data_IF_929963528159
#
_entry.id   IF_929963528159
#
_cell.length_a   1.000
_cell.length_b   1.000
_cell.length_c   1.000
_cell.angle_alpha   90.00
_cell.angle_beta   90.00
_cell.angle_gamma   90.00
#
_symmetry.space_group_name_H-M   'P 1'
#
loop_
_entity.id
_entity.type
_entity.pdbx_description
1 polymer ?
#
# COMPACT_ATOMS: atom_id res chain seq x y z
N UNK A 1 -20.17 -30.60 -24.84
CA UNK A 1 -19.59 -31.27 -23.64
C UNK A 1 -20.05 -30.28 -22.22
N UNK A 2 -21.02 -30.34 -21.48
CA UNK A 2 -21.33 -29.56 -20.21
C UNK A 2 -20.48 -29.53 -19.36
N UNK A 3 -19.90 -29.13 -18.71
CA UNK A 3 -18.67 -28.76 -17.77
C UNK A 3 -19.52 -28.79 -16.76
N UNK A 4 -19.96 -29.83 -15.41
CA UNK A 4 -20.97 -29.81 -14.48
C UNK A 4 -20.57 -29.18 -13.44
N UNK A 5 -20.27 -27.72 -13.11
CA UNK A 5 -19.93 -27.07 -12.15
C UNK A 5 -20.06 -28.10 -10.68
N UNK A 6 -19.28 -28.62 -10.13
CA UNK A 6 -19.22 -28.98 -8.27
C UNK A 6 -20.29 -27.87 -7.57
N UNK A 7 -21.21 -28.57 -7.64
CA UNK A 7 -21.75 -27.27 -6.37
C UNK A 7 -22.10 -28.13 -4.42
N UNK A 8 -22.01 -26.93 -3.87
CA UNK A 8 -21.77 -27.22 -2.74
C UNK A 8 -23.42 -26.20 -1.86
N UNK A 9 -23.78 -26.86 -0.59
CA UNK A 9 -25.01 -26.18 0.09
C UNK A 9 -24.29 -25.25 0.98
N UNK A 10 -24.27 -24.03 1.37
CA UNK A 10 -24.35 -22.78 1.60
C UNK A 10 -24.99 -22.80 3.27
N UNK A 11 -24.07 -23.62 4.46
CA UNK A 11 -25.18 -23.57 5.93
C UNK A 11 -25.26 -22.45 6.36
N UNK A 12 -25.40 -21.59 5.88
CA UNK A 12 -26.25 -20.23 6.22
C UNK A 12 -27.56 -19.68 5.65
N UNK A 13 -27.20 -19.65 4.19
CA UNK A 13 -28.53 -19.78 3.55
C UNK A 13 -29.22 -20.75 2.67
N UNK A 14 -28.59 -21.91 2.99
CA UNK A 14 -29.48 -23.17 2.62
C UNK A 14 -29.06 -23.34 0.82
N UNK A 15 -28.87 -22.50 0.22
CA UNK A 15 -28.55 -22.52 -1.07
C UNK A 15 -27.67 -22.89 -1.42
N UNK A 16 -27.99 -23.94 -2.65
CA UNK A 16 -26.71 -24.64 -3.56
C UNK A 16 -26.14 -24.20 -4.44
N UNK A 17 -24.53 -23.75 -4.30
CA UNK A 17 -23.67 -23.05 -5.40
C UNK A 17 -22.86 -23.16 -5.86
N UNK A 18 -21.86 -22.83 -7.02
CA UNK A 18 -21.04 -23.88 -7.17
C UNK A 18 -19.88 -23.55 -6.12
N UNK A 19 -19.09 -24.52 -6.30
CA UNK A 19 -17.71 -24.45 -5.42
C UNK A 19 -16.72 -23.09 -5.55
N UNK A 20 -17.21 -22.17 -6.71
CA UNK A 20 -16.29 -21.35 -6.88
C UNK A 20 -17.01 -19.88 -5.84
N UNK A 21 -18.06 -20.87 -5.58
CA UNK A 21 -18.76 -19.13 -5.02
C UNK A 21 -18.53 -19.48 -2.72
N UNK A 22 -17.38 -20.30 -2.96
CA UNK A 22 -17.09 -20.68 -1.58
C UNK A 22 -15.76 -20.19 -1.28
N UNK A 23 -15.18 -19.46 -0.44
CA UNK A 23 -13.55 -19.32 -0.09
C UNK A 23 -12.94 -21.01 0.35
N UNK A 24 -11.44 -20.94 -0.02
CA UNK A 24 -10.71 -21.79 0.26
C UNK A 24 -10.34 -22.04 1.88
N UNK A 25 -10.57 -23.35 2.54
CA UNK A 25 -10.38 -23.34 3.68
C UNK A 25 -9.59 -24.98 3.72
N UNK A 26 -8.47 -24.46 4.00
CA UNK A 26 -7.26 -25.86 3.53
C UNK A 26 -7.19 -26.86 4.80
N UNK A 27 -8.22 -26.11 6.11
CA UNK A 27 -8.34 -27.29 7.34
C UNK A 27 -9.23 -28.32 7.31
N UNK A 28 -10.17 -27.50 6.02
CA UNK A 28 -11.34 -28.74 5.53
C UNK A 28 -11.08 -29.66 5.00
N UNK A 29 -11.99 -30.78 5.02
CA UNK A 29 -12.33 -31.82 3.70
C UNK A 29 -12.18 -32.05 2.77
N UNK A 30 -13.34 -30.85 1.92
CA UNK A 30 -13.39 -30.41 0.98
C UNK A 30 -12.46 -29.16 0.25
N UNK A 31 -11.78 -28.90 1.73
CA UNK A 31 -10.97 -27.73 0.81
C UNK A 31 -11.57 -25.71 0.87
N UNK A 32 -13.31 -26.01 0.88
CA UNK A 32 -13.97 -25.15 1.72
C UNK A 32 -14.74 -24.60 2.27
N UNK A 33 -14.88 -23.41 2.44
CA UNK A 33 -15.66 -22.63 3.83
C UNK A 33 -17.34 -23.10 3.72
N UNK A 34 -17.95 -23.49 5.09
CA UNK A 34 -18.89 -23.75 4.96
C UNK A 34 -20.86 -22.68 4.55
N UNK A 35 -19.65 -21.61 4.02
CA UNK A 35 -20.38 -20.29 4.24
C UNK A 35 -20.26 -19.51 2.53
N UNK A 36 -21.15 -19.58 1.77
CA UNK A 36 -20.95 -18.57 0.94
C UNK A 36 -19.82 -17.39 0.48
N UNK A 37 -19.39 -16.88 -0.56
CA UNK A 37 -18.78 -15.86 0.03
C UNK A 37 -19.65 -14.21 -0.13
N UNK A 38 -20.99 -14.68 -0.69
CA UNK A 38 -21.93 -13.08 -0.32
C UNK A 38 -22.28 -13.63 1.24
N UNK A 39 -22.52 -14.73 2.05
CA UNK A 39 -23.03 -14.58 2.91
C UNK A 39 -21.59 -14.40 4.23
N UNK A 40 -20.69 -14.89 3.90
CA UNK A 40 -19.05 -14.13 4.34
C UNK A 40 -19.28 -12.41 4.60
N UNK A 41 -19.66 -11.98 3.22
CA UNK A 41 -19.49 -10.56 2.93
C UNK A 41 -20.45 -9.99 3.76
N UNK A 42 -21.80 -10.23 4.48
CA UNK A 42 -22.95 -9.69 5.00
C UNK A 42 -22.52 -9.65 6.56
N UNK A 43 -22.01 -10.92 6.57
CA UNK A 43 -21.20 -10.95 7.89
C UNK A 43 -20.28 -9.97 8.62
N UNK A 44 -19.29 -9.76 7.34
CA UNK A 44 -18.06 -9.09 7.59
C UNK A 44 -18.69 -7.60 7.59
N UNK A 45 -19.65 -7.47 6.71
CA UNK A 45 -20.33 -5.83 6.85
C UNK A 45 -20.74 -5.55 8.31
N UNK A 46 -21.74 -6.41 8.84
CA UNK A 46 -22.58 -6.53 9.78
C UNK A 46 -21.72 -5.80 10.97
N UNK A 47 -20.73 -7.01 10.87
CA UNK A 47 -19.49 -6.56 11.85
C UNK A 47 -18.62 -5.57 11.77
N UNK A 48 -18.10 -4.51 11.03
CA UNK A 48 -17.06 -4.17 9.76
C UNK A 48 -16.96 -2.93 11.49
N UNK A 49 -17.54 -2.82 11.64
CA UNK A 49 -16.93 -1.44 13.10
C UNK A 49 -16.28 -1.83 13.88
N UNK A 50 -17.01 -3.29 14.83
CA UNK A 50 -16.48 -4.16 15.96
C UNK A 50 -15.27 -4.78 15.21
N UNK A 51 -14.93 -5.34 14.48
CA UNK A 51 -13.76 -5.97 14.22
C UNK A 51 -12.63 -4.85 13.90
N UNK A 52 -12.77 -3.22 13.28
CA UNK A 52 -12.01 -2.45 13.41
C UNK A 52 -11.61 -1.45 14.60
N UNK A 53 -12.45 -1.96 15.47
CA UNK A 53 -11.82 -1.38 17.05
C UNK A 53 -11.29 -2.40 17.96
N UNK A 54 -11.92 -3.77 17.27
CA UNK A 54 -10.68 -4.71 18.03
C UNK A 54 -9.06 -4.47 17.26
N UNK A 55 -8.93 -4.32 15.93
CA UNK A 55 -7.95 -4.37 15.40
C UNK A 55 -7.75 -2.77 16.06
N UNK A 56 -7.92 -1.80 16.19
CA UNK A 56 -7.41 -0.64 16.80
C UNK A 56 -6.94 -1.21 18.25
N UNK A 57 -7.48 -1.38 19.29
CA UNK A 57 -6.89 -1.63 20.35
C UNK A 57 -6.09 -2.65 20.33
N UNK A 58 -6.25 -3.53 19.64
CA UNK A 58 -5.02 -4.88 19.31
C UNK A 58 -3.58 -3.97 19.23
N UNK A 59 -3.84 -3.15 17.86
CA UNK A 59 -2.64 -2.92 17.46
C UNK A 59 -1.95 -1.29 18.42
N UNK A 60 -2.32 -0.74 18.93
CA UNK A 60 -2.58 0.51 20.33
C UNK A 60 -1.78 -0.22 21.17
N UNK A 61 -2.43 -1.14 21.74
CA UNK A 61 -1.67 -1.97 22.73
C UNK A 61 -0.36 -2.51 22.86
N UNK A 62 0.04 -3.46 21.59
CA UNK A 62 1.27 -3.69 21.11
C UNK A 62 1.76 -3.25 20.20
N UNK A 63 1.69 -1.68 20.06
CA UNK A 63 2.15 -0.97 19.07
C UNK A 63 3.67 -0.88 19.24
N UNK A 64 4.59 -0.64 19.87
CA UNK A 64 5.85 -1.45 20.14
C UNK A 64 6.11 -2.40 20.22
N UNK A 65 5.54 -3.43 20.97
CA UNK A 65 6.32 -5.14 20.17
C UNK A 65 6.34 -5.42 18.66
N UNK A 66 4.63 -4.81 18.10
CA UNK A 66 4.54 -4.64 16.44
C UNK A 66 5.90 -4.40 15.94
N UNK A 67 6.36 -2.74 16.54
CA UNK A 67 7.24 -1.81 15.80
C UNK A 67 8.68 -2.56 16.63
N UNK A 68 9.36 -2.86 17.20
CA UNK A 68 10.22 -3.61 17.60
C UNK A 68 10.67 -4.84 16.83
N UNK A 69 9.74 -5.87 16.64
CA UNK A 69 9.53 -6.72 15.69
C UNK A 69 10.14 -6.47 14.06
N UNK A 70 9.31 -5.37 13.56
CA UNK A 70 8.92 -5.06 12.24
C UNK A 70 10.97 -4.79 12.26
N UNK A 71 11.29 -3.74 13.06
CA UNK A 71 12.72 -3.58 13.20
C UNK A 71 13.66 -4.76 12.82
N UNK A 72 13.47 -4.83 13.87
CA UNK A 72 14.56 -6.89 14.03
C UNK A 72 14.36 -7.33 12.63
N UNK A 73 12.98 -7.57 12.28
CA UNK A 73 13.01 -8.18 11.10
C UNK A 73 13.93 -7.34 9.96
N UNK A 74 13.72 -5.96 9.46
CA UNK A 74 14.27 -5.68 8.76
C UNK A 74 15.61 -5.59 9.21
N UNK A 75 16.26 -5.59 10.05
CA UNK A 75 17.64 -5.56 9.74
C UNK A 75 18.39 -7.20 9.45
N UNK A 76 17.55 -8.15 9.24
CA UNK A 76 17.56 -9.62 9.08
C UNK A 76 18.70 -9.85 7.75
N UNK A 77 19.06 -10.30 7.23
CA UNK A 77 19.52 -10.73 5.17
C UNK A 77 18.58 -10.38 4.59
N UNK A 78 17.27 -11.51 5.06
CA UNK A 78 16.37 -11.75 4.38
C UNK A 78 15.41 -10.61 3.90
N UNK A 79 15.36 -9.26 5.06
CA UNK A 79 14.29 -7.99 5.42
C UNK A 79 15.06 -6.85 3.97
N UNK A 80 16.68 -7.72 4.41
CA UNK A 80 17.21 -6.38 3.45
C UNK A 80 17.11 -6.63 2.01
N UNK A 81 17.41 -7.90 1.69
CA UNK A 81 17.01 -8.47 0.34
C UNK A 81 15.69 -8.07 -0.24
N UNK A 82 14.31 -8.25 0.71
CA UNK A 82 13.35 -7.80 0.47
C UNK A 82 13.03 -6.60 0.48
N UNK A 83 13.72 -5.42 1.05
CA UNK A 83 13.88 -4.23 0.87
C UNK A 83 14.59 -3.77 -0.85
N UNK A 84 15.74 -4.22 -0.88
CA UNK A 84 16.53 -3.51 -2.12
C UNK A 84 15.28 -4.21 -2.72
N UNK A 85 14.90 -5.25 -3.28
CA UNK A 85 14.11 -6.28 -4.20
C UNK A 85 13.24 -5.67 -4.63
N UNK A 86 12.58 -4.25 -3.24
CA UNK A 86 11.16 -3.79 -3.72
C UNK A 86 11.80 -2.30 -4.38
N UNK A 87 13.04 -2.27 -3.75
CA UNK A 87 13.37 -0.39 -4.32
C UNK A 87 14.30 -1.23 -5.56
N UNK A 88 14.75 -1.82 -6.45
CA UNK A 88 15.32 -2.26 -7.66
C UNK A 88 13.71 -2.32 -8.42
N UNK A 89 12.70 -2.80 -8.05
CA UNK A 89 11.60 -3.20 -9.16
C UNK A 89 10.89 -2.31 -9.08
N UNK A 90 10.91 -0.88 -8.43
CA UNK A 90 10.48 0.25 -8.56
C UNK A 90 10.87 0.82 -9.33
N UNK A 91 12.58 0.54 -9.31
CA UNK A 91 12.89 1.82 -10.26
C UNK A 91 13.01 1.38 -11.55
N UNK A 92 13.36 -0.01 -11.69
CA UNK A 92 13.33 -0.95 -13.30
C UNK A 92 11.58 -0.53 -13.90
N UNK A 93 10.98 -0.03 -13.28
CA UNK A 93 9.38 0.16 -13.77
C UNK A 93 8.59 1.96 -13.33
N UNK A 94 9.97 2.26 -12.64
CA UNK A 94 9.81 4.29 -12.76
C UNK A 94 11.16 4.54 -12.95
N UNK A 95 11.52 3.71 -14.27
CA UNK A 95 13.28 5.01 -15.03
C UNK A 95 13.45 6.01 -14.71
N UNK A 96 12.33 7.11 -15.51
CA UNK A 96 12.24 8.04 -15.64
C UNK A 96 12.23 8.84 -14.22
N UNK A 97 11.23 8.55 -13.58
CA UNK A 97 11.25 9.02 -12.30
C UNK A 97 12.33 8.72 -11.42
N UNK A 98 13.19 7.76 -11.25
CA UNK A 98 14.46 7.75 -10.81
C UNK A 98 15.49 8.42 -11.61
N UNK A 99 15.43 8.81 -12.46
CA UNK A 99 16.62 9.53 -13.49
C UNK A 99 16.21 11.16 -12.84
N UNK A 100 14.84 11.45 -12.98
CA UNK A 100 14.80 13.14 -12.37
C UNK A 100 15.40 13.38 -10.85
N UNK A 101 14.51 12.38 -10.02
CA UNK A 101 15.15 12.23 -8.57
C UNK A 101 17.35 12.58 -8.50
N UNK A 102 17.57 11.51 -9.61
CA UNK A 102 19.18 11.44 -9.39
C UNK A 102 19.74 12.60 -9.74
N UNK A 103 18.78 13.54 -11.04
CA UNK A 103 19.29 14.80 -11.80
C UNK A 103 19.29 15.68 -10.66
N UNK A 104 18.28 15.79 -9.91
CA UNK A 104 17.74 16.82 -9.24
C UNK A 104 18.57 16.85 -7.89
N UNK A 105 18.66 15.68 -7.61
CA UNK A 105 19.84 15.44 -6.11
C UNK A 105 21.34 15.71 -6.89
N UNK A 106 21.71 15.80 -7.55
CA UNK A 106 23.22 15.80 -8.06
C UNK A 106 23.87 17.67 -8.44
N UNK A 107 22.08 18.14 -8.80
CA UNK A 107 22.14 19.57 -9.50
C UNK A 107 22.43 20.00 -7.94
N UNK A 108 21.64 19.87 -6.74
CA UNK A 108 21.19 20.75 -5.47
C UNK A 108 22.87 20.15 -4.78
N UNK A 109 22.94 19.18 -4.85
CA UNK A 109 24.61 18.66 -4.17
C UNK A 109 25.34 19.56 -4.71
N UNK A 110 25.57 19.79 -6.25
CA UNK A 110 26.76 20.32 -6.87
C UNK A 110 25.90 22.07 -6.68
N UNK A 111 25.16 22.25 -6.50
CA UNK A 111 24.79 24.05 -6.03
C UNK A 111 24.80 24.51 -7.59
N UNK A 112 24.68 23.80 -8.89
CA UNK A 112 23.91 23.86 -9.53
C UNK A 112 22.32 24.34 -9.56
N UNK A 113 21.79 23.85 -8.91
CA UNK A 113 20.43 24.56 -8.57
C UNK A 113 20.42 24.62 -7.14
N UNK A 114 19.83 25.66 -6.47
CA UNK A 114 19.71 26.00 -5.38
C UNK A 114 17.96 25.57 -4.68
N UNK A 115 18.01 25.11 -3.63
CA UNK A 115 17.29 25.02 -2.98
C UNK A 115 16.20 25.89 -2.34
N UNK A 116 14.90 26.17 -2.97
CA UNK A 116 14.39 27.16 -2.13
C UNK A 116 13.80 27.07 -1.09
N UNK A 117 12.92 27.46 -0.04
CA UNK A 117 11.91 27.75 0.71
C UNK A 117 10.67 27.12 0.45
N UNK A 118 9.98 26.37 1.26
CA UNK A 118 8.68 26.41 0.47
C UNK A 118 7.73 27.16 -0.20
N UNK A 119 7.15 26.92 -0.81
CA UNK A 119 6.24 27.83 -2.09
C UNK A 119 4.88 28.04 -1.48
N UNK A 120 4.20 27.50 0.08
CA UNK A 120 3.24 27.80 0.73
C UNK A 120 3.11 27.51 2.01
N UNK A 121 4.69 27.97 2.82
CA UNK A 121 4.77 28.60 4.13
C UNK A 121 6.20 29.10 4.27
N UNK A 122 6.96 28.72 3.16
CA UNK A 122 8.33 29.83 4.06
C UNK A 122 9.39 28.55 4.13
N UNK A 123 9.01 27.53 4.91
CA UNK A 123 9.87 26.61 5.60
C UNK A 123 11.36 26.20 4.57
N UNK A 124 12.29 26.20 5.08
CA UNK A 124 13.96 25.85 4.51
C UNK A 124 13.91 24.68 3.93
N UNK A 125 13.72 24.13 4.67
CA UNK A 125 13.87 22.60 4.82
C UNK A 125 13.12 21.81 3.82
N UNK A 126 13.04 21.69 2.36
CA UNK A 126 12.04 21.12 1.37
C UNK A 126 12.85 20.13 0.62
N UNK A 127 11.73 19.46 -0.26
CA UNK A 127 12.01 18.44 -0.69
C UNK A 127 11.55 19.32 -2.29
N UNK A 128 12.24 18.56 -3.31
CA UNK A 128 11.43 18.93 -5.08
C UNK A 128 10.58 18.19 -5.16
N UNK A 129 9.02 19.05 -5.26
CA UNK A 129 8.37 17.74 -6.32
C UNK A 129 8.05 17.96 -7.81
N UNK A 130 8.89 16.83 -7.93
CA UNK A 130 8.19 16.95 -9.91
C UNK A 130 6.70 16.92 -10.24
N UNK A 131 6.60 17.88 -11.05
CA UNK A 131 5.29 18.10 -11.34
C UNK A 131 5.22 17.19 -13.01
N UNK A 132 6.36 17.31 -13.35
CA UNK A 132 6.72 16.31 -14.85
C UNK A 132 8.19 16.08 -14.77
N UNK A 133 8.32 14.88 -14.91
CA UNK A 133 9.28 13.71 -14.28
C UNK A 133 10.25 13.81 -16.01
N UNK A 134 9.85 14.11 -17.08
CA UNK A 134 10.67 14.70 -18.27
C UNK A 134 11.66 15.89 -17.94
N UNK A 135 11.43 16.58 -17.25
CA UNK A 135 12.09 17.98 -16.65
C UNK A 135 12.06 18.26 -15.41
N UNK A 136 13.61 17.39 -14.78
CA UNK A 136 14.28 16.86 -13.82
C UNK A 136 14.28 18.24 -12.69
N UNK A 137 14.43 19.49 -13.65
CA UNK A 137 14.59 20.79 -12.64
C UNK A 137 12.92 21.31 -12.64
N UNK A 138 12.19 20.85 -13.21
CA UNK A 138 10.80 21.47 -12.84
C UNK A 138 9.88 21.37 -11.77
N UNK A 139 10.79 21.61 -10.66
CA UNK A 139 9.97 21.03 -9.29
C UNK A 139 9.87 21.77 -8.48
N UNK A 140 8.70 21.95 -8.30
CA UNK A 140 8.24 22.81 -6.91
C UNK A 140 8.82 22.54 -5.53
N UNK A 141 8.83 23.76 -5.13
CA UNK A 141 9.96 23.46 -3.32
C UNK A 141 8.95 23.22 -2.83
N UNK A 142 8.43 22.29 -1.86
CA UNK A 142 7.83 22.63 -0.47
C UNK A 142 8.57 21.60 -0.01
N UNK A 143 7.85 22.01 1.87
CA UNK A 143 8.23 21.28 3.06
C UNK A 143 7.52 20.10 2.74
N UNK A 144 8.31 18.91 4.45
CA UNK A 144 7.92 17.69 3.78
C UNK A 144 6.33 17.30 4.10
N UNK A 145 5.73 18.06 5.06
CA UNK A 145 4.36 18.31 5.10
C UNK A 145 3.25 18.81 3.91
N UNK A 146 3.27 20.04 3.40
CA UNK A 146 2.97 20.01 2.05
C UNK A 146 3.47 19.54 0.74
N UNK A 147 4.44 18.17 0.59
CA UNK A 147 5.06 17.35 -0.54
C UNK A 147 3.67 16.37 -0.10
N UNK A 148 3.53 15.64 1.03
CA UNK A 148 2.57 14.89 1.41
C UNK A 148 0.66 14.88 0.70
N UNK A 149 0.67 16.62 1.05
CA UNK A 149 -0.44 16.77 1.46
C UNK A 149 -0.86 17.15 -0.54
N UNK A 150 -0.20 17.79 -1.70
CA UNK A 150 0.27 17.69 -3.20
C UNK A 150 -0.14 16.51 -3.47
N UNK A 151 0.71 14.95 -3.06
CA UNK A 151 0.69 13.83 -3.38
C UNK A 151 -1.00 13.34 -3.00
N UNK A 152 -1.48 13.79 -1.90
CA UNK A 152 -3.15 13.47 -1.65
C UNK A 152 -3.71 13.92 -2.56
N UNK A 153 -3.50 15.46 -2.55
CA UNK A 153 -4.80 16.07 -3.82
C UNK A 153 -4.14 15.49 -5.16
N UNK A 154 -3.40 14.72 -5.63
CA UNK A 154 -3.23 14.62 -6.99
C UNK A 154 -3.94 12.78 -6.67
N UNK A 155 -3.85 12.30 -5.95
CA UNK A 155 -4.44 10.93 -5.63
C UNK A 155 -6.28 11.17 -5.44
N UNK A 156 -6.95 12.05 -5.23
CA UNK A 156 -8.23 12.53 -4.89
C UNK A 156 -8.43 13.00 -6.18
N UNK A 157 -7.97 14.32 -7.01
CA UNK A 157 -8.83 14.33 -8.70
C UNK A 157 -7.89 13.39 -9.88
N UNK A 158 -7.93 12.31 -9.22
CA UNK A 158 -7.65 10.96 -10.20
C UNK A 158 -8.72 10.22 -9.58
N UNK A 159 -9.71 10.02 -8.65
CA UNK A 159 -10.79 9.27 -8.65
C UNK A 159 -11.81 9.35 -9.29
#
# INVERSE_FOLDING_TARGET
>A
MTDTAKTKICSKCGVSKPTADFMADRSRRDGLRYHCKQCNRERYAANKEKILEQQREYYTANREKINARNRAYAQTPKGKERKYASVSKWQASNPEKTHAQIILKDAVRSGKVLRQPCIICGNPKTHGHHVAYDLPFAVSWVCRQHHIDTHALHKELKK
#
